data_IF_895219352658
#
_entry.id   IF_895219352658
#
_cell.length_a   1.000
_cell.length_b   1.000
_cell.length_c   1.000
_cell.angle_alpha   90.00
_cell.angle_beta   90.00
_cell.angle_gamma   90.00
#
_symmetry.space_group_name_H-M   'P 1'
#
loop_
_entity.id
_entity.type
_entity.pdbx_description
1 polymer ?
#
# COMPACT_ATOMS: atom_id res chain seq x y z
N UNK A 1 9.89 11.56 25.10
CA UNK A 1 9.75 10.91 23.45
C UNK A 1 8.60 11.54 22.58
N UNK A 2 9.06 12.71 21.68
CA UNK A 2 7.65 13.02 20.96
C UNK A 2 7.11 11.28 20.58
N UNK A 3 5.24 11.43 20.28
CA UNK A 3 5.19 10.07 20.20
C UNK A 3 5.18 10.04 18.30
N UNK A 4 6.11 8.65 17.81
CA UNK A 4 6.68 8.54 16.67
C UNK A 4 5.18 8.58 16.08
N UNK A 5 5.68 9.26 14.80
CA UNK A 5 4.30 9.23 13.71
C UNK A 5 4.50 8.59 12.60
N UNK A 6 3.60 7.19 13.58
CA UNK A 6 3.70 5.62 12.87
C UNK A 6 2.75 5.65 11.30
N UNK A 7 1.83 7.17 11.20
CA UNK A 7 0.76 7.20 9.99
C UNK A 7 1.90 7.84 8.77
N UNK A 8 3.03 8.77 9.19
CA UNK A 8 3.91 9.25 7.90
C UNK A 8 4.90 8.24 7.48
N UNK A 9 5.49 7.76 8.21
CA UNK A 9 5.99 6.76 8.42
C UNK A 9 5.61 5.69 7.37
N UNK A 10 4.28 5.23 7.52
CA UNK A 10 3.79 3.74 6.82
C UNK A 10 3.78 4.42 5.60
N UNK A 11 3.32 5.74 5.50
CA UNK A 11 2.39 5.93 4.01
C UNK A 11 4.01 6.41 3.50
N UNK A 12 5.44 6.41 4.10
CA UNK A 12 6.68 7.15 3.54
C UNK A 12 7.07 5.55 2.89
N UNK A 13 7.04 4.62 3.59
CA UNK A 13 7.14 2.97 3.28
C UNK A 13 6.50 2.62 2.72
N UNK A 14 4.70 2.74 1.98
CA UNK A 14 4.20 2.44 1.46
C UNK A 14 4.70 2.95 -0.15
N UNK A 15 4.51 4.43 -0.29
CA UNK A 15 5.26 5.00 -1.44
C UNK A 15 6.53 4.11 -1.84
N UNK A 16 7.49 4.43 -1.05
CA UNK A 16 9.01 3.53 -1.10
C UNK A 16 8.67 1.89 -2.27
N UNK A 17 7.76 1.40 -1.70
CA UNK A 17 7.40 0.22 -2.48
C UNK A 17 6.93 0.14 -3.39
N UNK A 18 5.64 1.15 -3.53
CA UNK A 18 4.55 1.42 -4.97
C UNK A 18 6.24 1.76 -5.95
N UNK A 19 6.66 3.08 -5.85
CA UNK A 19 7.91 3.28 -6.30
C UNK A 19 8.43 2.61 -6.99
N UNK A 20 9.22 1.62 -6.47
CA UNK A 20 10.40 0.65 -6.46
C UNK A 20 9.88 0.01 -7.87
N UNK A 21 8.55 -0.78 -6.99
CA UNK A 21 7.37 -1.79 -7.95
C UNK A 21 7.30 -1.33 -9.37
N UNK A 22 6.83 -0.04 -9.23
CA UNK A 22 6.61 1.08 -10.71
C UNK A 22 7.90 0.66 -11.74
N UNK A 23 8.50 1.11 -11.05
CA UNK A 23 10.40 1.47 -11.58
C UNK A 23 10.83 0.05 -12.59
N UNK A 24 10.68 -1.01 -11.44
CA UNK A 24 11.23 -2.57 -12.35
C UNK A 24 9.46 -2.86 -13.27
N UNK A 25 8.46 -2.35 -13.23
CA UNK A 25 7.66 -2.85 -14.23
C UNK A 25 8.03 -1.86 -15.61
N UNK A 26 8.46 -0.75 -15.31
CA UNK A 26 8.27 0.30 -16.42
C UNK A 26 10.03 -0.01 -17.09
N UNK A 27 10.91 -0.81 -16.31
CA UNK A 27 12.46 -0.92 -16.68
C UNK A 27 11.89 -2.60 -17.43
N UNK A 28 11.25 -3.62 -16.67
CA UNK A 28 10.85 -4.75 -17.80
C UNK A 28 10.28 -4.67 -18.91
N UNK A 29 8.99 -3.68 -18.88
CA UNK A 29 8.00 -2.91 -20.10
C UNK A 29 9.48 -2.97 -21.26
N UNK A 30 10.48 -1.56 -20.78
CA UNK A 30 11.20 -1.26 -22.06
C UNK A 30 12.21 -1.96 -22.27
N UNK A 31 12.76 -2.76 -21.48
CA UNK A 31 13.24 -4.52 -21.82
C UNK A 31 12.52 -5.15 -22.60
N UNK A 32 11.37 -5.51 -22.84
CA UNK A 32 10.44 -6.45 -23.45
C UNK A 32 10.13 -5.65 -24.91
N UNK A 33 9.99 -4.34 -24.94
CA UNK A 33 9.93 -3.74 -26.12
C UNK A 33 11.19 -4.28 -27.18
N UNK A 34 12.26 -4.32 -26.34
CA UNK A 34 13.73 -4.44 -27.55
C UNK A 34 13.54 -6.25 -27.68
N UNK A 35 13.00 -7.04 -26.42
CA UNK A 35 13.16 -8.19 -26.37
C UNK A 35 12.11 -9.03 -26.39
N UNK A 36 11.69 -9.65 -27.67
CA UNK A 36 10.34 -10.04 -27.60
C UNK A 36 10.79 -11.30 -27.36
N UNK A 37 10.23 -12.34 -25.45
CA UNK A 37 9.69 -12.99 -25.15
C UNK A 37 10.08 -13.28 -23.54
N UNK A 38 8.84 -13.63 -23.15
CA UNK A 38 8.95 -14.54 -21.95
C UNK A 38 8.34 -13.76 -20.62
N UNK A 39 7.37 -14.89 -20.32
CA UNK A 39 6.09 -14.69 -19.15
C UNK A 39 7.73 -14.51 -17.72
N UNK A 40 6.68 -13.88 -17.14
CA UNK A 40 7.86 -13.26 -15.51
C UNK A 40 6.99 -12.51 -14.92
N UNK A 41 5.60 -13.30 -14.46
CA UNK A 41 4.64 -12.35 -13.69
C UNK A 41 4.65 -13.40 -12.11
N UNK A 42 6.04 -12.86 -11.51
CA UNK A 42 6.39 -12.63 -10.25
C UNK A 42 6.28 -11.62 -9.50
N UNK A 43 5.62 -11.23 -9.37
CA UNK A 43 5.46 -10.22 -8.30
C UNK A 43 4.28 -10.34 -7.24
N UNK A 44 3.75 -12.09 -6.95
CA UNK A 44 2.85 -12.14 -6.09
C UNK A 44 2.92 -11.29 -4.27
N UNK A 45 2.74 -10.20 -4.51
CA UNK A 45 2.62 -9.72 -3.15
C UNK A 45 1.37 -9.73 -2.63
N UNK A 46 0.55 -10.48 -2.09
CA UNK A 46 -0.47 -10.05 -1.09
C UNK A 46 -0.51 -9.00 -0.56
N UNK A 47 -1.20 -7.70 -1.13
CA UNK A 47 -1.79 -6.94 -0.66
C UNK A 47 -2.92 -6.70 -0.03
N UNK A 48 -3.06 -7.72 0.95
CA UNK A 48 -4.22 -7.13 2.14
C UNK A 48 -4.11 -6.34 2.61
N UNK A 49 -4.32 -4.88 1.96
CA UNK A 49 -4.26 -3.84 2.70
C UNK A 49 -5.58 -3.54 3.04
N UNK A 50 -6.27 -4.82 3.86
CA UNK A 50 -7.62 -4.42 4.67
C UNK A 50 -7.18 -3.64 5.84
N UNK A 51 -7.27 -2.01 5.77
CA UNK A 51 -6.92 -1.44 6.55
C UNK A 51 -8.70 -1.06 7.13
N UNK A 52 -9.26 -2.03 7.66
CA UNK A 52 -10.42 -2.05 8.54
C UNK A 52 -9.89 -0.52 9.64
N UNK A 53 -10.85 0.43 8.58
CA UNK A 53 -11.52 1.70 9.53
C UNK A 53 -12.83 1.20 10.33
N UNK A 54 -11.64 0.78 11.69
CA UNK A 54 -12.79 1.29 12.57
C UNK A 54 -13.24 2.37 13.18
N UNK A 55 -14.20 2.47 12.61
CA UNK A 55 -15.03 4.12 13.44
C UNK A 55 -16.08 3.68 14.51
N UNK A 56 -15.57 3.78 15.82
CA UNK A 56 -16.35 3.41 16.60
C UNK A 56 -17.49 4.45 16.84
N UNK A 57 -18.94 4.37 16.41
CA UNK A 57 -19.85 5.19 15.94
C UNK A 57 -20.33 5.59 17.76
N UNK A 58 -20.58 6.82 17.53
CA UNK A 58 -20.40 7.49 18.96
C UNK A 58 -21.71 7.23 19.59
N UNK A 59 -21.85 5.87 20.51
CA UNK A 59 -23.00 5.31 21.38
C UNK A 59 -23.63 6.78 21.37
N UNK A 60 -24.91 7.26 21.25
CA UNK A 60 -25.74 8.28 21.91
C UNK A 60 -26.16 7.95 23.15
N UNK A 61 -26.18 8.02 23.95
CA UNK A 61 -26.55 8.23 25.58
C UNK A 61 -26.81 9.44 25.70
N UNK A 62 -28.13 9.42 24.95
CA UNK A 62 -29.65 10.04 25.20
C UNK A 62 -30.47 9.33 26.57
N UNK A 63 -29.85 10.02 27.67
CA UNK A 63 -30.16 9.13 29.04
C UNK A 63 -31.66 10.06 29.68
N UNK A 64 -32.48 10.43 29.12
CA UNK A 64 -33.96 10.76 29.51
C UNK A 64 -34.68 9.76 30.34
N UNK A 65 -34.48 10.10 31.64
CA UNK A 65 -35.10 9.76 33.11
C UNK A 65 -35.15 10.51 34.37
#
# INVERSE_FOLDING_TARGET
MAKPNYSFEKRQRDLAKKKKKEEKRLKKAEAKAGVKSEEGEESGEVMNDQLQEVQPLPGGDTTDT
#
